data_IF_280485892233
#
_entry.id   IF_280485892233
#
_cell.length_a   1.000
_cell.length_b   1.000
_cell.length_c   1.000
_cell.angle_alpha   90.00
_cell.angle_beta   90.00
_cell.angle_gamma   90.00
#
_symmetry.space_group_name_H-M   'P 1'
#
loop_
_entity.id
_entity.type
_entity.pdbx_description
1 polymer ?
#
# COMPACT_ATOMS: atom_id res chain seq x y z
N UNK A 1 13.55 17.44 -15.33
CA UNK A 1 14.66 18.33 -15.23
C UNK A 1 15.25 18.32 -13.68
N UNK A 2 14.37 17.59 -13.50
CA UNK A 2 14.85 17.95 -11.59
C UNK A 2 16.20 16.96 -11.49
N UNK A 3 16.00 15.66 -12.07
CA UNK A 3 16.46 14.81 -12.32
C UNK A 3 18.59 15.66 -12.42
N UNK A 4 18.26 16.33 -13.57
CA UNK A 4 19.79 17.25 -13.45
C UNK A 4 20.27 18.42 -12.63
N UNK A 5 19.40 18.77 -11.72
CA UNK A 5 19.59 19.29 -10.84
C UNK A 5 19.79 18.17 -9.72
N UNK A 6 19.09 16.96 -8.92
CA UNK A 6 19.71 16.97 -7.64
C UNK A 6 20.99 15.58 -7.85
N UNK A 7 20.98 15.41 -9.20
CA UNK A 7 22.37 13.81 -9.52
C UNK A 7 23.09 14.76 -8.93
N UNK A 8 24.08 16.14 -9.33
CA UNK A 8 25.25 16.80 -9.19
C UNK A 8 25.36 17.01 -7.64
N UNK A 9 24.19 17.26 -7.24
CA UNK A 9 24.22 17.89 -5.47
C UNK A 9 23.60 16.33 -4.31
N UNK A 10 23.28 15.24 -4.81
CA UNK A 10 22.75 14.35 -3.93
C UNK A 10 23.07 12.77 -4.72
N UNK A 11 23.54 12.85 -5.72
CA UNK A 11 24.11 11.59 -6.43
C UNK A 11 22.08 10.37 -6.89
N UNK A 12 22.72 9.46 -6.69
CA UNK A 12 21.53 8.30 -7.56
C UNK A 12 20.74 8.30 -6.78
N UNK A 13 20.87 8.76 -5.35
CA UNK A 13 19.61 8.98 -4.69
C UNK A 13 18.65 10.01 -4.79
N UNK A 14 19.42 11.50 -5.31
CA UNK A 14 18.81 12.53 -5.62
C UNK A 14 17.75 12.09 -7.15
N UNK A 15 18.15 11.34 -7.79
CA UNK A 15 17.63 10.82 -9.05
C UNK A 15 16.35 10.06 -9.15
N UNK A 16 16.27 8.99 -7.35
CA UNK A 16 15.23 8.38 -7.16
C UNK A 16 14.31 9.21 -6.75
N UNK A 17 14.50 10.43 -5.67
CA UNK A 17 13.50 11.68 -5.54
C UNK A 17 12.95 11.91 -6.30
N UNK A 18 13.88 12.45 -7.06
CA UNK A 18 12.98 12.89 -8.10
C UNK A 18 12.09 12.46 -9.09
N UNK A 19 12.16 11.14 -9.52
CA UNK A 19 11.33 10.73 -10.11
C UNK A 19 10.38 10.42 -8.97
N UNK A 20 9.99 9.41 -7.96
CA UNK A 20 8.96 9.76 -6.82
C UNK A 20 8.62 11.13 -6.95
N UNK A 21 9.35 11.94 -6.76
CA UNK A 21 8.34 13.71 -6.56
C UNK A 21 7.37 14.12 -7.98
N UNK A 22 8.08 13.43 -9.22
CA UNK A 22 7.79 13.76 -10.96
C UNK A 22 6.17 12.86 -11.00
N UNK A 23 6.41 11.51 -10.54
CA UNK A 23 5.23 11.35 -10.39
C UNK A 23 4.35 11.03 -9.37
N UNK A 24 4.48 11.61 -8.24
CA UNK A 24 3.31 11.67 -7.05
C UNK A 24 2.97 12.95 -7.90
N UNK A 25 3.67 14.30 -8.47
CA UNK A 25 2.76 15.72 -8.54
C UNK A 25 1.78 15.23 -9.86
N UNK A 26 2.89 14.04 -10.79
CA UNK A 26 1.94 13.62 -12.37
C UNK A 26 0.68 13.31 -11.59
N UNK A 27 0.60 12.33 -10.27
CA UNK A 27 -0.62 11.53 -9.91
C UNK A 27 -1.87 12.49 -9.31
N UNK A 28 -1.39 13.60 -8.86
CA UNK A 28 -2.24 14.85 -8.11
C UNK A 28 -2.63 15.50 -8.93
N UNK A 29 -1.96 15.87 -9.99
CA UNK A 29 -2.54 16.93 -11.11
C UNK A 29 -3.52 15.75 -11.95
N UNK A 30 -3.24 14.90 -12.30
CA UNK A 30 -4.23 13.74 -12.83
C UNK A 30 -5.60 13.39 -12.12
N UNK A 31 -5.39 13.34 -10.92
CA UNK A 31 -6.45 13.10 -10.14
C UNK A 31 -7.25 14.16 -10.13
N UNK A 32 -6.90 15.71 -9.56
CA UNK A 32 -7.50 17.03 -9.14
C UNK A 32 -8.18 17.29 -11.03
N UNK A 33 -7.42 17.18 -12.07
CA UNK A 33 -8.04 17.06 -13.78
C UNK A 33 -9.22 15.97 -13.69
N UNK A 34 -9.05 14.87 -13.01
CA UNK A 34 -10.03 13.70 -13.56
C UNK A 34 -10.85 14.12 -11.94
N UNK A 35 -10.84 14.30 -11.21
CA UNK A 35 -11.73 14.71 -10.24
C UNK A 35 -13.17 16.38 -10.53
N UNK A 36 -12.34 16.89 -11.77
CA UNK A 36 -13.16 18.16 -12.56
C UNK A 36 -13.89 17.72 -13.76
N UNK A 37 -13.80 17.02 -14.18
CA UNK A 37 -14.31 16.23 -15.38
C UNK A 37 -15.45 15.12 -15.07
N UNK A 38 -14.85 14.08 -14.37
CA UNK A 38 -15.78 12.89 -13.70
C UNK A 38 -16.25 12.85 -12.24
N UNK A 39 -17.44 12.77 -12.06
CA UNK A 39 -17.77 12.01 -10.71
C UNK A 39 -17.20 10.88 -10.18
N UNK A 40 -15.88 11.00 -10.16
CA UNK A 40 -15.19 10.27 -9.22
C UNK A 40 -15.12 9.96 -7.85
N UNK A 41 -15.98 8.94 -7.25
CA UNK A 41 -16.25 9.04 -6.30
C UNK A 41 -14.17 8.01 -5.58
N UNK A 42 -13.47 9.27 -5.22
CA UNK A 42 -11.94 8.65 -4.76
C UNK A 42 -12.91 8.86 -3.42
N UNK A 43 -12.47 7.43 -3.31
CA UNK A 43 -12.58 6.58 -1.59
C UNK A 43 -11.04 7.31 -1.19
N UNK A 44 -10.69 8.47 -0.84
CA UNK A 44 -9.99 9.10 -0.74
C UNK A 44 -9.19 8.74 0.55
N UNK A 45 -10.56 8.37 1.67
CA UNK A 45 -10.44 7.71 2.99
C UNK A 45 -9.90 6.50 2.77
N UNK A 46 -9.87 5.68 1.98
CA UNK A 46 -9.25 4.16 1.90
C UNK A 46 -8.36 4.43 1.61
N UNK A 47 -7.71 4.98 0.98
CA UNK A 47 -5.80 5.81 0.76
C UNK A 47 -5.36 5.73 2.27
N UNK A 48 -6.05 6.84 2.95
CA UNK A 48 -5.57 7.06 4.66
C UNK A 48 -5.60 5.87 4.98
N UNK A 49 -6.50 4.91 5.04
CA UNK A 49 -6.55 4.18 6.34
C UNK A 49 -5.42 2.91 5.40
N UNK A 50 -5.27 2.91 4.25
CA UNK A 50 -3.85 1.67 4.08
C UNK A 50 -2.73 2.45 4.09
N UNK A 51 -2.48 3.58 4.24
CA UNK A 51 -1.43 4.35 4.93
C UNK A 51 -1.39 4.17 6.17
N UNK A 52 -2.10 4.20 7.09
CA UNK A 52 -2.10 4.24 8.39
C UNK A 52 -1.97 2.65 8.55
N UNK A 53 -2.49 1.78 8.20
CA UNK A 53 -2.17 0.45 8.24
C UNK A 53 -0.49 -0.21 7.90
N UNK A 54 -0.03 0.78 6.73
CA UNK A 54 1.61 0.17 6.25
C UNK A 54 2.26 1.00 7.65
N UNK A 55 2.17 2.01 7.84
CA UNK A 55 2.97 2.93 9.45
C UNK A 55 2.95 2.04 10.43
N UNK A 56 1.58 1.49 10.58
CA UNK A 56 1.79 0.36 11.57
C UNK A 56 2.58 -0.88 11.83
N UNK A 57 2.16 -1.32 10.25
CA UNK A 57 3.20 -2.15 10.28
C UNK A 57 4.89 -2.10 9.94
N UNK A 58 4.80 -0.78 9.59
CA UNK A 58 6.45 -0.56 9.68
C UNK A 58 6.76 -0.09 10.93
N UNK A 59 6.25 0.16 12.35
CA UNK A 59 6.34 0.45 13.35
C UNK A 59 6.96 -1.15 13.91
N UNK A 60 6.09 -1.74 13.78
CA UNK A 60 6.35 -3.12 14.01
C UNK A 60 7.32 -3.79 13.68
N UNK A 61 7.96 -3.73 12.35
CA UNK A 61 8.85 -4.41 12.39
C UNK A 61 10.00 -3.37 12.12
N UNK A 62 10.16 -2.01 12.55
CA UNK A 62 11.24 -1.53 13.17
C UNK A 62 11.62 -2.12 13.80
N UNK A 63 10.90 -2.44 15.07
CA UNK A 63 11.41 -3.06 16.67
C UNK A 63 12.42 -4.02 16.60
N UNK A 64 12.31 -4.75 15.45
CA UNK A 64 13.29 -6.02 15.32
C UNK A 64 14.15 -6.03 14.29
N UNK A 65 15.39 -6.18 14.99
CA UNK A 65 16.67 -6.49 14.24
C UNK A 65 16.98 -8.09 13.30
N UNK A 66 16.70 -7.83 11.76
CA UNK A 66 16.46 -9.02 11.40
C UNK A 66 18.31 -9.54 10.74
N UNK A 67 18.55 -10.24 11.62
CA UNK A 67 20.34 -10.79 11.54
C UNK A 67 20.37 -11.80 10.45
N UNK A 68 19.09 -12.50 10.19
CA UNK A 68 19.49 -13.93 9.44
C UNK A 68 18.17 -14.04 8.39
N UNK A 69 18.42 -14.87 7.04
CA UNK A 69 17.01 -14.67 6.02
C UNK A 69 16.05 -15.09 6.59
N UNK A 70 15.87 -16.35 7.75
CA UNK A 70 14.82 -16.79 7.89
C UNK A 70 13.86 -16.24 8.98
N UNK A 71 14.76 -14.92 9.99
CA UNK A 71 13.99 -13.89 10.52
C UNK A 71 13.47 -13.37 9.85
N UNK A 72 14.24 -12.59 8.46
CA UNK A 72 13.66 -11.77 7.33
C UNK A 72 12.70 -12.35 6.78
N UNK A 73 12.20 -13.64 7.00
CA UNK A 73 10.67 -14.24 6.19
C UNK A 73 9.67 -14.53 7.35
N UNK A 74 10.45 -14.50 8.43
CA UNK A 74 9.27 -14.78 9.46
C UNK A 74 8.61 -13.33 9.66
N UNK A 75 9.53 -12.31 10.09
CA UNK A 75 9.33 -11.29 10.31
C UNK A 75 8.53 -10.08 9.09
N UNK A 76 8.54 -10.82 7.97
CA UNK A 76 7.86 -9.84 6.53
C UNK A 76 6.51 -10.86 6.44
N UNK A 77 6.44 -12.00 7.09
CA UNK A 77 5.09 -13.02 7.00
C UNK A 77 4.31 -12.53 8.25
N UNK A 78 4.78 -11.62 9.42
CA UNK A 78 4.37 -11.28 10.53
C UNK A 78 3.68 -9.97 10.18
N UNK A 79 4.38 -8.82 9.24
CA UNK A 79 4.18 -7.29 8.87
C UNK A 79 2.96 -7.42 7.88
N UNK A 80 3.22 -8.85 6.86
CA UNK A 80 2.17 -9.07 6.06
C UNK A 80 0.87 -8.72 6.98
N UNK A 81 0.49 -10.05 7.88
CA UNK A 81 -0.66 -10.18 9.11
C UNK A 81 -0.78 -9.05 9.83
N UNK A 82 -0.14 -8.30 10.40
CA UNK A 82 -0.16 -6.97 11.04
C UNK A 82 -0.72 -5.86 9.95
N UNK A 83 -0.42 -5.80 9.10
CA UNK A 83 -1.39 -4.84 7.86
C UNK A 83 -2.61 -5.47 7.06
N UNK A 84 -2.63 -6.95 7.39
CA UNK A 84 -4.06 -7.16 7.03
C UNK A 84 -4.90 -7.04 8.50
N UNK A 85 -5.03 -7.60 9.68
CA UNK A 85 -5.63 -7.27 10.64
C UNK A 85 -5.92 -5.86 10.88
N UNK A 86 -4.77 -4.75 10.98
CA UNK A 86 -5.09 -3.69 10.71
C UNK A 86 -6.00 -2.71 9.67
N UNK A 87 -5.65 -3.38 8.17
CA UNK A 87 -6.45 -3.05 7.57
C UNK A 87 -8.06 -3.67 7.18
N UNK A 88 -8.40 -4.78 8.32
CA UNK A 88 -9.72 -5.37 8.66
C UNK A 88 -10.17 -4.19 9.73
N UNK A 89 -9.55 -3.63 10.72
CA UNK A 89 -9.84 -3.23 11.90
C UNK A 89 -10.44 -1.65 11.63
N UNK A 90 -9.63 -0.95 10.73
CA UNK A 90 -9.56 0.29 10.26
C UNK A 90 -11.15 0.43 9.50
N UNK A 91 -11.64 -0.79 8.92
CA UNK A 91 -12.73 -0.80 7.74
C UNK A 91 -12.43 -0.49 6.72
N UNK A 92 -11.00 -0.91 6.19
CA UNK A 92 -10.28 -0.56 4.69
C UNK A 92 -11.38 -1.64 3.92
N UNK A 93 -11.93 -2.37 4.24
CA UNK A 93 -12.69 -3.04 3.28
C UNK A 93 -13.84 -2.68 2.86
N UNK A 94 -14.51 -2.78 1.84
CA UNK A 94 -15.70 -2.18 1.68
C UNK A 94 -16.87 -3.61 1.61
N UNK A 95 -18.20 -3.41 2.72
CA UNK A 95 -18.87 -4.71 2.54
C UNK A 95 -19.22 -5.31 1.63
N UNK A 96 -19.08 -4.45 0.07
CA UNK A 96 -18.79 -5.37 -1.26
C UNK A 96 -17.55 -6.20 -1.26
N UNK A 97 -16.44 -5.98 -0.93
CA UNK A 97 -15.20 -6.63 -0.80
C UNK A 97 -15.06 -7.64 -0.44
N UNK A 98 -15.58 -7.49 0.86
CA UNK A 98 -15.77 -8.29 1.96
C UNK A 98 -16.74 -10.04 1.84
N UNK A 99 -18.06 -9.35 0.66
CA UNK A 99 -18.77 -10.10 0.19
C UNK A 99 -18.26 -11.00 -0.68
N UNK A 100 -17.34 -10.46 -1.97
CA UNK A 100 -16.52 -11.08 -2.96
C UNK A 100 -15.47 -12.02 -1.83
N UNK A 101 -14.68 -11.96 -1.05
CA UNK A 101 -14.05 -12.48 -1.00
C UNK A 101 -14.16 -13.77 -0.19
N UNK A 102 -16.21 -13.74 0.94
CA UNK A 102 -16.51 -14.49 1.15
C UNK A 102 -17.24 -15.80 0.02
N UNK A 103 -17.64 -15.27 -0.53
CA UNK A 103 -18.05 -15.60 -2.04
C UNK A 103 -16.61 -16.58 -2.22
N UNK A 104 -15.61 -16.21 -2.90
CA UNK A 104 -14.77 -16.76 -3.54
C UNK A 104 -14.40 -17.82 -2.43
N UNK A 105 -13.68 -17.68 -1.21
CA UNK A 105 -13.40 -18.53 -0.08
C UNK A 105 -14.04 -19.62 0.18
N UNK A 106 -15.66 -19.09 0.32
CA UNK A 106 -16.65 -20.25 0.41
C UNK A 106 -16.98 -21.58 -0.95
N UNK A 107 -16.56 -21.23 -2.12
CA UNK A 107 -16.73 -21.55 -3.10
C UNK A 107 -15.52 -22.48 -3.46
N UNK A 108 -14.24 -22.03 -2.95
CA UNK A 108 -12.85 -22.58 -3.04
C UNK A 108 -13.52 -24.23 -2.33
N UNK A 109 -13.95 -23.70 -1.23
CA UNK A 109 -14.57 -24.55 -0.21
C UNK A 109 -15.69 -26.11 -0.64
N UNK A 110 -16.62 -25.60 -2.23
CA UNK A 110 -17.29 -26.59 -2.85
C UNK A 110 -16.62 -27.07 -3.52
N UNK A 111 -15.31 -26.79 -4.04
CA UNK A 111 -15.14 -27.87 -5.26
C UNK A 111 -13.63 -28.58 -4.58
N UNK A 112 -13.25 -28.45 -3.56
CA UNK A 112 -12.37 -29.55 -2.81
C UNK A 112 -13.21 -30.63 -2.56
N UNK A 113 -14.13 -30.30 -2.39
CA UNK A 113 -15.24 -31.75 -2.11
C UNK A 113 -16.36 -32.85 -2.97
N UNK A 114 -15.76 -32.58 -4.06
CA UNK A 114 -15.75 -33.64 -5.29
C UNK A 114 -14.66 -34.50 -5.62
#
# INVERSE_FOLDING_TARGET
MINLLLIPSIGIVGASLSTLFSYFLMAVLCMHISLKHFKLDFYLHDIVKSVLSSITMYLFVSYFVISSIFELFEIAGMGVLIYLVMMFLVGGFTDHELSLIRRYLFRAKSEVKQ
#
